data_IF_682352784670
#
_entry.id   IF_682352784670
#
_cell.length_a   1.000
_cell.length_b   1.000
_cell.length_c   1.000
_cell.angle_alpha   90.00
_cell.angle_beta   90.00
_cell.angle_gamma   90.00
#
_symmetry.space_group_name_H-M   'P 1'
#
loop_
_entity.id
_entity.type
_entity.pdbx_description
1 polymer ?
#
# COMPACT_ATOMS: atom_id res chain seq x y z
N UNK A 1 -6.60 6.82 16.33
CA UNK A 1 -6.88 6.66 14.73
C UNK A 1 -5.91 7.63 13.91
N UNK A 2 -4.89 7.12 13.22
CA UNK A 2 -3.84 8.28 12.17
C UNK A 2 -4.91 8.91 11.00
N UNK A 3 -6.07 8.44 10.51
CA UNK A 3 -7.26 8.88 9.75
C UNK A 3 -8.75 9.27 10.75
N UNK A 4 -8.80 10.64 10.81
CA UNK A 4 -10.07 11.05 11.19
C UNK A 4 -11.29 10.55 10.47
N UNK A 5 -12.17 10.59 10.85
CA UNK A 5 -13.20 9.67 10.06
C UNK A 5 -13.76 11.04 9.13
N UNK A 6 -14.31 11.06 7.95
CA UNK A 6 -14.57 11.77 7.22
C UNK A 6 -15.49 12.53 7.85
N UNK A 7 -15.05 14.30 7.64
CA UNK A 7 -15.84 15.55 7.92
C UNK A 7 -16.49 15.95 7.02
N UNK A 8 -17.30 17.10 6.48
CA UNK A 8 -17.62 17.75 5.41
C UNK A 8 -16.53 18.93 5.21
N UNK A 9 -15.90 19.26 6.24
CA UNK A 9 -14.60 19.98 5.76
C UNK A 9 -13.34 19.09 5.21
N UNK A 10 -13.06 17.91 5.31
CA UNK A 10 -12.32 16.98 4.38
C UNK A 10 -13.04 16.92 3.49
N UNK A 11 -14.44 16.99 3.02
CA UNK A 11 -14.37 16.62 1.43
C UNK A 11 -14.61 17.26 0.77
N UNK A 12 -14.78 19.05 1.64
CA UNK A 12 -14.39 20.36 0.37
C UNK A 12 -13.51 20.55 0.38
N UNK A 13 -12.03 20.16 1.36
CA UNK A 13 -10.58 20.13 0.89
C UNK A 13 -10.75 18.77 -0.09
N UNK A 14 -10.86 17.96 -0.13
CA UNK A 14 -11.09 17.04 -1.20
C UNK A 14 -11.35 17.12 -2.54
N UNK A 15 -12.43 17.98 -2.79
CA UNK A 15 -12.69 18.39 -3.48
C UNK A 15 -12.57 19.79 -4.84
N UNK A 16 -11.37 20.70 -3.28
CA UNK A 16 -10.63 21.38 -4.03
C UNK A 16 -9.44 20.99 -4.45
N UNK A 17 -8.76 19.65 -4.14
CA UNK A 17 -7.54 18.75 -4.72
C UNK A 17 -7.63 18.51 -6.20
N UNK A 18 -8.86 17.68 -5.84
CA UNK A 18 -9.97 17.34 -6.98
C UNK A 18 -9.83 18.17 -8.42
N UNK A 19 -10.41 19.79 -7.82
CA UNK A 19 -10.41 20.89 -9.36
C UNK A 19 -8.58 21.21 -9.13
N UNK A 20 -7.70 21.32 -8.55
CA UNK A 20 -6.23 21.94 -8.46
C UNK A 20 -6.22 20.49 -9.47
N UNK A 21 -5.80 19.62 -9.15
CA UNK A 21 -5.59 18.50 -9.80
C UNK A 21 -5.72 18.48 -11.17
N UNK A 22 -7.78 18.69 -11.22
CA UNK A 22 -7.69 18.18 -12.39
C UNK A 22 -7.12 19.30 -13.67
N UNK A 23 -7.11 20.54 -12.97
CA UNK A 23 -6.79 21.69 -13.97
C UNK A 23 -5.48 21.68 -14.31
N UNK A 24 -4.46 21.31 -13.26
CA UNK A 24 -3.49 21.10 -13.14
C UNK A 24 -2.67 19.62 -14.53
N UNK A 25 -3.45 18.76 -14.31
CA UNK A 25 -2.91 17.19 -15.26
C UNK A 25 -3.57 17.58 -16.78
N UNK A 26 -4.93 18.54 -16.91
CA UNK A 26 -5.47 18.94 -18.59
C UNK A 26 -4.30 19.34 -19.17
N UNK A 27 -4.53 19.11 -20.20
CA UNK A 27 -3.73 19.80 -21.97
C UNK A 27 -4.53 21.04 -22.34
N UNK A 28 -3.63 22.34 -22.33
CA UNK A 28 -2.28 21.60 -22.86
C UNK A 28 -1.30 21.60 -21.55
N UNK A 29 -1.31 22.21 -20.30
CA UNK A 29 -0.26 22.03 -19.20
C UNK A 29 0.51 20.96 -18.83
N UNK A 30 -0.28 19.71 -19.20
CA UNK A 30 0.22 18.61 -19.43
C UNK A 30 0.68 18.17 -20.84
N UNK A 31 1.70 17.87 -21.46
CA UNK A 31 1.98 17.26 -22.55
C UNK A 31 1.47 15.69 -22.92
N UNK A 32 2.01 14.93 -21.91
CA UNK A 32 1.31 13.84 -21.50
C UNK A 32 0.76 13.09 -20.27
N UNK A 33 -0.11 12.30 -20.51
CA UNK A 33 -0.93 11.82 -19.06
C UNK A 33 -1.04 10.49 -19.16
N UNK A 34 0.22 9.97 -18.27
CA UNK A 34 0.09 8.26 -17.97
C UNK A 34 -0.02 7.86 -16.85
N UNK A 35 -0.24 6.73 -16.68
CA UNK A 35 -0.94 5.68 -15.45
C UNK A 35 0.19 4.52 -15.13
N UNK A 36 0.11 4.32 -14.13
CA UNK A 36 1.11 3.48 -13.43
C UNK A 36 0.62 2.07 -13.86
N UNK A 37 -0.57 2.18 -14.12
CA UNK A 37 -2.08 0.97 -13.56
C UNK A 37 -3.24 1.02 -14.35
N UNK A 38 -4.10 -0.25 -14.32
CA UNK A 38 -5.70 0.09 -14.74
C UNK A 38 -6.57 0.62 -13.98
N UNK A 39 -6.22 0.10 -12.57
CA UNK A 39 -6.85 1.11 -11.68
C UNK A 39 -6.46 2.14 -11.26
N UNK A 40 -5.05 2.82 -11.85
CA UNK A 40 -5.11 4.13 -11.31
C UNK A 40 -5.69 5.16 -12.68
N UNK A 41 -5.28 4.56 -13.76
CA UNK A 41 -6.30 5.08 -15.08
C UNK A 41 -8.00 5.46 -14.67
N UNK A 42 -8.51 4.28 -14.35
CA UNK A 42 -9.73 4.67 -14.10
C UNK A 42 -10.02 5.01 -12.54
N UNK A 43 -9.41 5.51 -11.99
CA UNK A 43 -9.54 6.33 -10.90
C UNK A 43 -9.65 7.69 -11.69
N UNK A 44 -8.55 8.00 -12.11
CA UNK A 44 -8.35 9.52 -12.81
C UNK A 44 -9.49 9.52 -13.76
N UNK A 45 -9.90 8.88 -14.31
CA UNK A 45 -11.38 8.76 -15.19
C UNK A 45 -12.40 9.07 -14.51
N UNK A 46 -13.09 8.54 -13.36
CA UNK A 46 -13.74 8.45 -12.07
C UNK A 46 -13.65 9.83 -11.60
N UNK A 47 -12.58 10.39 -10.78
CA UNK A 47 -12.52 11.61 -9.67
C UNK A 47 -12.04 13.07 -10.91
N UNK A 48 -11.67 12.92 -11.70
CA UNK A 48 -10.61 14.19 -12.45
C UNK A 48 -11.62 14.31 -14.00
N UNK A 49 -12.55 13.10 -14.57
CA UNK A 49 -12.90 13.08 -15.94
C UNK A 49 -11.74 13.34 -17.16
N UNK A 50 -10.73 12.67 -16.30
CA UNK A 50 -9.28 12.93 -17.36
C UNK A 50 -9.04 11.07 -17.87
N UNK A 51 -8.76 11.04 -18.74
CA UNK A 51 -7.67 9.82 -19.39
C UNK A 51 -6.42 9.60 -19.42
N UNK A 52 -5.95 8.38 -18.86
CA UNK A 52 -4.54 8.36 -19.49
C UNK A 52 -4.22 8.13 -20.76
N UNK A 53 -3.41 8.69 -21.62
CA UNK A 53 -2.87 8.19 -22.83
C UNK A 53 -2.49 6.65 -23.24
N UNK A 54 -2.06 6.26 -21.62
CA UNK A 54 -0.83 5.03 -21.84
C UNK A 54 -0.71 4.39 -20.60
N UNK A 55 -0.92 3.27 -20.10
CA UNK A 55 -0.59 2.68 -18.86
C UNK A 55 1.13 2.21 -18.99
N UNK A 56 1.97 2.41 -18.31
CA UNK A 56 3.12 2.27 -18.08
C UNK A 56 3.10 1.86 -16.64
N UNK A 57 3.15 0.13 -16.63
CA UNK A 57 3.62 -0.33 -15.54
C UNK A 57 5.36 -0.34 -15.03
N UNK A 58 5.74 -0.30 -13.66
CA UNK A 58 7.23 0.05 -13.33
C UNK A 58 7.79 -1.40 -13.60
N UNK A 59 9.21 -0.62 -14.62
CA UNK A 59 10.38 -2.17 -15.34
C UNK A 59 10.08 -2.72 -14.25
N UNK A 60 10.86 -4.20 -14.00
CA UNK A 60 11.00 -5.12 -13.45
C UNK A 60 11.97 -5.81 -14.26
N UNK A 61 13.44 -6.24 -13.69
CA UNK A 61 14.22 -6.66 -14.14
C UNK A 61 14.00 -8.42 -13.37
N UNK A 62 13.19 -8.62 -13.07
CA UNK A 62 13.02 -10.09 -12.31
C UNK A 62 12.83 -10.99 -13.46
N UNK A 63 13.65 -12.11 -13.36
CA UNK A 63 13.78 -13.28 -14.43
C UNK A 63 13.38 -14.35 -13.79
N UNK A 64 12.95 -15.54 -14.59
CA UNK A 64 13.31 -16.71 -14.10
C UNK A 64 12.21 -16.89 -12.58
N UNK A 65 11.31 -16.65 -12.52
CA UNK A 65 9.89 -16.30 -11.25
C UNK A 65 9.52 -17.65 -11.46
N UNK A 66 9.18 -18.59 -10.52
CA UNK A 66 8.88 -19.72 -10.67
C UNK A 66 7.92 -20.15 -9.54
N UNK A 67 6.83 -20.71 -9.22
CA UNK A 67 6.14 -20.96 -8.21
C UNK A 67 6.82 -21.68 -6.94
N UNK A 68 6.87 -22.20 -5.78
CA UNK A 68 7.45 -22.32 -4.44
C UNK A 68 6.77 -23.23 -4.04
N UNK A 69 7.23 -23.65 -2.86
CA UNK A 69 6.20 -23.96 -1.46
C UNK A 69 5.94 -22.75 -0.88
N UNK A 70 4.23 -22.65 -0.77
CA UNK A 70 3.75 -21.47 0.33
C UNK A 70 4.11 -22.02 1.86
N UNK A 71 4.87 -21.82 2.14
CA UNK A 71 5.69 -22.03 3.48
C UNK A 71 5.29 -21.06 4.52
N UNK A 72 5.38 -20.01 3.93
CA UNK A 72 5.52 -18.12 4.79
C UNK A 72 4.79 -17.32 4.03
N UNK A 73 4.07 -16.48 4.52
CA UNK A 73 3.87 -14.59 4.30
C UNK A 73 5.04 -13.61 4.16
N UNK A 74 5.71 -13.25 4.04
CA UNK A 74 6.23 -12.61 3.65
C UNK A 74 6.05 -10.61 3.50
N UNK A 75 6.67 -10.04 4.39
CA UNK A 75 6.20 -8.36 4.69
C UNK A 75 7.33 -7.85 4.79
N UNK A 76 7.94 -7.53 3.93
CA UNK A 76 8.57 -6.28 3.57
C UNK A 76 8.77 -5.07 3.23
N UNK A 77 9.41 -3.99 3.95
CA UNK A 77 8.95 -2.61 4.10
C UNK A 77 8.81 -1.84 5.28
N UNK A 78 8.25 -0.78 5.47
CA UNK A 78 9.20 0.09 6.65
C UNK A 78 7.97 -0.37 7.54
N UNK A 79 8.50 -0.47 9.10
CA UNK A 79 7.67 -0.81 10.25
C UNK A 79 7.08 0.21 10.68
N UNK A 80 5.96 0.87 9.68
CA UNK A 80 4.85 1.96 10.15
C UNK A 80 3.33 1.59 9.88
N UNK A 81 2.45 1.80 10.72
CA UNK A 81 1.18 1.65 11.09
C UNK A 81 -0.09 2.00 9.74
N UNK A 82 0.51 2.64 8.74
CA UNK A 82 -0.11 2.92 7.40
C UNK A 82 0.10 1.49 7.17
N UNK A 83 1.04 0.70 6.88
CA UNK A 83 1.66 -0.50 6.60
C UNK A 83 0.91 -1.76 6.61
N UNK A 84 -0.21 -1.44 7.59
CA UNK A 84 -1.20 -2.09 8.60
C UNK A 84 -0.39 -3.75 8.45
N UNK A 85 0.76 -3.65 9.08
CA UNK A 85 1.95 -4.54 9.45
C UNK A 85 1.27 -5.92 11.45
N UNK A 86 0.36 -4.26 12.04
CA UNK A 86 -0.47 -4.79 13.21
C UNK A 86 -1.69 -5.75 12.61
N UNK A 87 -2.51 -5.73 11.48
CA UNK A 87 -3.42 -6.35 11.08
C UNK A 87 -3.08 -7.92 10.55
N UNK A 88 -1.43 -7.70 9.86
CA UNK A 88 -1.14 -9.37 9.40
C UNK A 88 -0.82 -10.04 11.18
N UNK A 89 -0.34 -9.23 11.62
CA UNK A 89 0.14 -10.06 13.38
C UNK A 89 -1.24 -10.36 13.87
N UNK A 90 -2.13 -9.46 13.74
CA UNK A 90 -3.84 -10.37 14.88
C UNK A 90 -4.37 -10.94 13.80
N UNK A 91 -3.75 -11.29 12.56
CA UNK A 91 -4.42 -12.06 11.80
C UNK A 91 -3.53 -13.76 11.91
N UNK A 92 -2.61 -13.62 11.95
CA UNK A 92 -1.75 -14.62 12.47
C UNK A 92 -2.02 -15.21 13.81
N UNK A 93 -2.58 -14.88 14.80
CA UNK A 93 -3.08 -15.10 16.34
C UNK A 93 -4.38 -15.12 16.05
N UNK A 94 -4.78 -15.35 15.29
CA UNK A 94 -6.37 -15.47 15.09
C UNK A 94 -6.55 -16.64 14.24
N UNK A 95 -5.57 -17.41 13.13
CA UNK A 95 -5.67 -18.59 12.42
C UNK A 95 -4.88 -19.89 13.13
N UNK A 96 -5.35 -20.74 12.82
CA UNK A 96 -4.57 -22.29 13.30
C UNK A 96 -3.54 -22.43 12.25
N UNK A 97 -3.65 -21.57 11.02
CA UNK A 97 -2.66 -22.00 9.80
C UNK A 97 -1.06 -22.06 10.31
N UNK A 98 -0.52 -23.50 9.99
CA UNK A 98 1.11 -23.44 10.63
C UNK A 98 1.89 -22.90 9.47
N UNK A 99 1.71 -21.94 9.01
CA UNK A 99 2.51 -20.94 7.68
C UNK A 99 3.07 -20.09 9.28
N UNK A 100 4.40 -19.76 8.86
CA UNK A 100 5.02 -18.47 9.41
C UNK A 100 4.91 -17.02 8.71
N UNK A 101 4.65 -15.88 9.75
CA UNK A 101 5.04 -14.55 8.97
C UNK A 101 6.29 -14.12 9.30
N UNK A 102 6.83 -13.81 7.70
CA UNK A 102 8.66 -13.17 8.20
C UNK A 102 8.39 -11.38 8.16
N UNK A 103 8.29 -10.57 8.75
CA UNK A 103 8.83 -9.32 8.76
C UNK A 103 10.14 -8.61 8.47
N UNK A 104 10.48 -7.89 7.49
CA UNK A 104 11.53 -7.34 7.35
C UNK A 104 11.33 -5.75 7.33
N UNK A 105 12.71 -5.07 7.55
CA UNK A 105 12.40 -3.67 7.73
C UNK A 105 12.78 -3.13 9.00
N UNK A 106 11.89 -1.74 9.10
CA UNK A 106 12.37 -0.69 10.40
C UNK A 106 11.24 0.25 10.33
N UNK A 107 11.29 1.12 11.41
CA UNK A 107 10.40 2.33 11.56
C UNK A 107 10.05 2.72 12.85
N UNK A 108 9.17 3.44 13.24
CA UNK A 108 9.31 4.33 14.55
C UNK A 108 7.88 3.12 15.13
N UNK A 109 7.28 2.26 14.53
CA UNK A 109 6.05 1.41 15.31
C UNK A 109 7.06 -0.01 15.40
N UNK A 110 8.07 -0.29 14.95
CA UNK A 110 8.74 -1.32 15.10
C UNK A 110 8.79 -2.23 16.61
N UNK A 111 8.48 -1.48 17.50
CA UNK A 111 8.80 -1.91 18.94
C UNK A 111 7.07 -1.98 19.57
N UNK A 112 6.14 -1.21 18.98
CA UNK A 112 5.15 -1.90 18.91
C UNK A 112 4.36 -2.99 18.26
N UNK A 113 5.28 -3.64 17.15
CA UNK A 113 4.74 -4.45 16.30
C UNK A 113 5.34 -5.64 16.92
N UNK A 114 6.32 -5.90 17.50
CA UNK A 114 7.23 -6.61 18.32
C UNK A 114 6.41 -7.16 19.42
N UNK A 115 5.96 -5.96 20.50
CA UNK A 115 5.27 -6.33 21.66
C UNK A 115 3.66 -7.02 21.28
N UNK A 116 2.82 -6.82 19.93
CA UNK A 116 2.09 -7.41 19.66
C UNK A 116 2.05 -9.23 19.14
N UNK A 117 3.23 -8.68 18.27
CA UNK A 117 3.98 -10.42 17.80
C UNK A 117 4.30 -11.32 19.52
N UNK A 118 4.20 -10.51 20.27
CA UNK A 118 4.99 -11.42 21.53
C UNK A 118 4.31 -12.66 21.73
N UNK A 119 4.79 -13.95 21.85
CA UNK A 119 4.33 -15.11 22.19
C UNK A 119 3.89 -15.83 21.40
N UNK A 120 3.87 -15.30 20.04
CA UNK A 120 3.34 -16.07 18.71
C UNK A 120 4.96 -16.92 18.32
N UNK A 121 5.21 -18.01 18.01
CA UNK A 121 6.67 -18.08 17.45
C UNK A 121 6.48 -18.32 16.01
N UNK A 122 5.33 -18.67 15.22
CA UNK A 122 5.51 -18.35 14.20
C UNK A 122 5.50 -16.93 13.10
N UNK A 123 5.33 -16.00 14.04
CA UNK A 123 5.70 -14.61 13.92
C UNK A 123 7.19 -14.27 13.97
N UNK A 124 8.10 -13.49 12.77
CA UNK A 124 9.48 -13.47 12.90
C UNK A 124 10.15 -12.05 12.12
N UNK A 125 10.73 -11.24 13.22
CA UNK A 125 11.50 -10.43 12.69
C UNK A 125 12.78 -10.59 12.32
N UNK A 126 13.37 -10.31 10.81
CA UNK A 126 14.16 -10.76 10.49
C UNK A 126 15.04 -9.51 9.91
N UNK A 127 14.82 -7.98 10.92
CA UNK A 127 15.46 -6.93 10.54
C UNK A 127 15.69 -6.41 8.76
N UNK A 128 17.20 -5.62 9.20
CA UNK A 128 17.03 -4.34 7.78
C UNK A 128 17.26 -5.49 6.86
#
# INVERSE_FOLDING_TARGET
REFPQPSEELKAQRHVIQLLDTALLRAPRTRRLLAIGQEVSDRLKLYNGLEAEEIIHHPTTLQGLHEGRSDYFFLPGRLHRWKRVGLAIAAMRLTDMPARLLISGDGEDAARFHAEAAGDPRIEFLGR
#
